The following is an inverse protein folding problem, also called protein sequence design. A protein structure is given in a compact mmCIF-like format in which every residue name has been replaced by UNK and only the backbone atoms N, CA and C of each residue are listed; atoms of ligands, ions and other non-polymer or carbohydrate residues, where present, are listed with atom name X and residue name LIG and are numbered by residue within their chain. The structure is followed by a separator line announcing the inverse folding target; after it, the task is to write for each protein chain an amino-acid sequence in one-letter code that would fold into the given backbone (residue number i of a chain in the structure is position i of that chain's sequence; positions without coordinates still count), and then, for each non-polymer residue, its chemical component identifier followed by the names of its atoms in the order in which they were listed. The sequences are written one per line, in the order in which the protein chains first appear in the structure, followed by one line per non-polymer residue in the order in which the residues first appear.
data_IF_457246371938
#
_entry.id   IF_457246371938
#
_cell.length_a   1.000
_cell.length_b   1.000
_cell.length_c   1.000
_cell.angle_alpha   90.00
_cell.angle_beta   90.00
_cell.angle_gamma   90.00
#
_symmetry.space_group_name_H-M   'P 1'
#
loop_
_entity.id
_entity.type
_entity.pdbx_description
1 polymer ?
#
# COMPACT_ATOMS: atom_id res chain seq x y z
N UNK A 1 18.21 -8.35 2.84
CA UNK A 1 19.39 -9.74 3.56
C UNK A 1 18.83 -10.20 4.50
N UNK A 2 18.81 -11.79 4.97
CA UNK A 2 18.04 -12.12 6.21
C UNK A 2 17.65 -10.91 7.24
N UNK A 3 18.33 -9.82 7.82
CA UNK A 3 17.49 -8.72 8.51
C UNK A 3 16.14 -8.05 7.70
N UNK A 4 15.77 -8.24 6.25
CA UNK A 4 14.61 -7.70 5.65
C UNK A 4 13.61 -8.64 5.91
N UNK A 5 14.03 -9.77 6.66
CA UNK A 5 12.76 -10.46 6.42
C UNK A 5 11.59 -10.04 7.78
N UNK A 6 11.91 -9.51 8.83
CA UNK A 6 10.74 -9.16 9.86
C UNK A 6 9.94 -7.56 9.38
N UNK A 7 10.59 -6.93 8.68
CA UNK A 7 10.43 -5.25 7.84
C UNK A 7 9.11 -6.41 6.92
N UNK A 8 9.76 -7.46 5.85
CA UNK A 8 8.80 -7.78 5.15
C UNK A 8 7.51 -8.59 5.79
N UNK A 9 7.39 -9.05 6.84
CA UNK A 9 6.39 -9.95 7.26
C UNK A 9 5.50 -8.67 8.32
N UNK A 10 6.04 -7.51 8.56
CA UNK A 10 5.02 -6.44 9.42
C UNK A 10 4.66 -5.60 8.18
N UNK A 11 5.14 -5.03 7.18
CA UNK A 11 4.56 -4.90 6.12
C UNK A 11 3.39 -5.36 5.55
N UNK A 12 3.52 -6.88 4.74
CA UNK A 12 2.74 -7.95 4.64
C UNK A 12 1.66 -7.51 5.32
N UNK A 13 1.62 -7.50 6.59
CA UNK A 13 0.50 -7.32 7.30
C UNK A 13 -0.06 -6.50 7.95
N UNK A 14 0.87 -5.07 7.57
CA UNK A 14 -0.06 -4.02 7.73
C UNK A 14 -0.78 -3.94 6.69
N UNK A 15 -0.40 -4.26 5.24
CA UNK A 15 -0.93 -4.46 3.73
C UNK A 15 -2.24 -5.12 3.68
N UNK A 16 -2.20 -6.20 4.20
CA UNK A 16 -3.54 -6.87 4.36
C UNK A 16 -4.36 -6.90 5.36
N UNK A 17 -4.08 -5.72 6.24
CA UNK A 17 -5.23 -5.02 7.26
C UNK A 17 -5.54 -4.31 6.66
N UNK A 18 -5.08 -3.67 6.20
CA UNK A 18 -5.30 -1.95 5.23
C UNK A 18 -6.57 -2.42 3.77
N UNK A 19 -5.73 -3.60 3.35
CA UNK A 19 -6.82 -4.06 1.97
C UNK A 19 -8.15 -4.26 2.56
N UNK A 20 -8.07 -5.15 3.37
CA UNK A 20 -9.65 -5.22 4.37
C UNK A 20 -10.72 -4.05 4.82
N UNK A 21 -9.59 -3.05 5.45
CA UNK A 21 -9.82 -1.85 6.34
C UNK A 21 -10.61 -1.03 4.77
N UNK A 22 -10.22 -0.99 3.54
CA UNK A 22 -10.02 -0.24 2.45
C UNK A 22 -11.45 -0.37 1.49
N UNK A 23 -11.25 -1.76 1.64
CA UNK A 23 -12.47 -2.32 1.33
C UNK A 23 -14.12 -1.85 1.66
N UNK A 24 -13.65 -1.75 2.69
CA UNK A 24 -14.86 -1.90 3.71
C UNK A 24 -15.32 -0.51 3.76
N UNK A 25 -14.19 0.75 4.17
CA UNK A 25 -14.55 2.03 4.66
C UNK A 25 -14.44 2.82 2.75
N UNK A 26 -13.59 2.36 2.48
CA UNK A 26 -12.84 3.42 1.28
C UNK A 26 -13.99 2.75 -0.09
N UNK A 27 -14.02 1.43 -0.49
CA UNK A 27 -14.74 1.73 -1.45
C UNK A 27 -16.26 2.12 -1.70
N UNK A 28 -17.19 2.49 -0.97
CA UNK A 28 -18.17 3.00 -0.15
C UNK A 28 -18.33 4.07 -0.69
N UNK A 29 -16.81 4.91 0.04
CA UNK A 29 -16.58 6.34 -0.21
C UNK A 29 -16.23 6.85 -1.85
N UNK A 30 -15.59 6.06 -2.02
CA UNK A 30 -14.58 6.15 -3.37
C UNK A 30 -15.90 6.24 -4.42
N UNK A 31 -16.95 5.30 -4.35
CA UNK A 31 -17.82 5.14 -5.43
C UNK A 31 -18.89 6.49 -4.94
N UNK A 32 -18.84 6.84 -3.93
CA UNK A 32 -19.48 8.05 -4.14
C UNK A 32 -19.17 9.28 -4.29
N UNK A 33 -17.98 9.50 -4.00
CA UNK A 33 -17.30 10.74 -4.57
C UNK A 33 -16.39 11.25 -6.29
N UNK A 34 -16.51 9.37 -6.64
CA UNK A 34 -15.94 9.61 -8.38
C UNK A 34 -16.77 9.11 -9.20
N UNK A 35 -18.00 8.56 -8.65
CA UNK A 35 -19.52 8.42 -9.22
C UNK A 35 -20.13 7.91 -10.22
N UNK A 36 -19.10 7.24 -11.21
CA UNK A 36 -18.81 7.10 -12.82
C UNK A 36 -19.49 5.67 -12.94
N UNK A 37 -19.30 5.00 -11.53
CA UNK A 37 -19.74 3.46 -11.69
C UNK A 37 -19.60 2.74 -10.68
N UNK A 38 -20.42 2.40 -9.85
CA UNK A 38 -21.02 2.13 -8.61
C UNK A 38 -19.64 0.42 -8.54
N UNK A 39 -18.94 -0.18 -9.50
CA UNK A 39 -18.38 -1.58 -9.58
C UNK A 39 -16.91 -1.08 -10.16
N UNK A 40 -16.75 0.35 -10.40
CA UNK A 40 -15.08 0.87 -10.30
C UNK A 40 -14.22 0.28 -8.79
N UNK A 41 -14.65 0.70 -7.61
CA UNK A 41 -14.33 0.63 -6.44
C UNK A 41 -14.67 -0.84 -5.55
N UNK A 42 -14.70 -1.62 -6.52
CA UNK A 42 -14.80 -3.15 -5.95
C UNK A 42 -13.64 -3.78 -5.47
N UNK A 43 -12.64 -3.48 -6.80
CA UNK A 43 -10.98 -4.20 -6.33
C UNK A 43 -10.00 -3.72 -5.88
N UNK A 44 -10.64 -2.98 -4.79
CA UNK A 44 -9.39 -2.07 -4.14
C UNK A 44 -8.06 -2.90 -3.28
N UNK A 45 -8.31 -4.23 -3.14
CA UNK A 45 -7.47 -5.67 -2.74
C UNK A 45 -6.09 -5.68 -4.07
N UNK A 46 -6.86 -5.37 -4.88
CA UNK A 46 -5.74 -5.73 -6.04
C UNK A 46 -4.61 -4.44 -6.30
N UNK A 47 -5.12 -3.44 -6.24
CA UNK A 47 -4.54 -2.06 -6.26
C UNK A 47 -3.68 -1.38 -5.27
N UNK A 48 -4.34 -1.51 -3.58
CA UNK A 48 -4.29 -0.82 -2.65
C UNK A 48 -2.64 -1.33 -2.28
N UNK A 49 -2.19 -2.04 -2.00
CA UNK A 49 -0.85 -2.56 -1.99
C UNK A 49 -0.04 -1.78 -2.76
N UNK A 50 -0.09 -1.69 -3.87
CA UNK A 50 1.02 -0.26 -4.25
C UNK A 50 0.53 0.84 -4.56
N UNK A 51 -0.73 1.53 -4.23
CA UNK A 51 -0.78 3.04 -3.52
C UNK A 51 -0.02 3.38 -2.61
N UNK A 52 -0.39 2.43 -1.32
CA UNK A 52 0.36 2.17 -0.25
C UNK A 52 1.42 2.27 -0.55
N UNK A 53 2.26 1.38 -1.29
CA UNK A 53 4.10 1.40 -1.64
C UNK A 53 4.41 2.73 -2.00
N UNK A 54 3.64 3.07 -2.60
CA UNK A 54 3.92 4.76 -3.39
C UNK A 54 3.95 6.11 -2.51
N UNK A 55 3.19 5.76 -1.84
CA UNK A 55 2.31 6.47 -0.78
C UNK A 55 3.74 6.62 0.02
N UNK A 56 3.81 5.68 0.54
CA UNK A 56 5.00 5.38 1.46
C UNK A 56 6.18 6.30 0.81
N UNK A 57 6.54 6.08 -0.46
CA UNK A 57 8.02 6.22 -0.98
C UNK A 57 7.99 7.33 -1.47
N UNK A 58 6.88 8.09 -1.60
CA UNK A 58 6.89 9.43 -2.21
C UNK A 58 7.40 10.17 -0.55
N UNK A 59 7.01 9.68 0.45
CA UNK A 59 7.70 10.74 2.06
C UNK A 59 8.62 10.05 2.35
N UNK A 60 9.38 8.78 2.08
CA UNK A 60 10.56 7.90 2.50
C UNK A 60 11.26 7.18 1.19
N UNK A 61 11.77 7.92 0.39
CA UNK A 61 12.40 7.49 -0.73
C UNK A 61 13.28 6.50 -0.86
N UNK A 62 13.77 6.17 0.54
CA UNK A 62 14.85 5.10 1.17
C UNK A 62 14.14 3.31 1.16
N UNK A 63 13.12 3.10 0.64
CA UNK A 63 12.17 2.25 0.35
C UNK A 63 11.72 1.79 2.00
N UNK A 64 10.50 0.83 2.09
CA UNK A 64 10.02 0.23 3.22
C UNK A 64 10.49 0.47 4.10
N UNK A 65 11.53 -0.55 3.53
CA UNK A 65 12.39 -1.01 5.06
C UNK A 65 13.61 -0.23 4.91
N UNK A 66 14.11 0.93 4.84
CA UNK A 66 15.64 2.05 5.13
C UNK A 66 16.46 1.09 4.79
N UNK A 67 16.68 0.28 3.70
CA UNK A 67 17.81 0.18 3.15
C UNK A 67 18.58 1.17 2.68
N UNK A 68 19.97 1.97 3.08
CA UNK A 68 20.19 2.93 2.76
C UNK A 68 20.59 2.76 1.16
N UNK A 69 20.52 3.80 0.17
CA UNK A 69 20.80 3.86 -1.27
C UNK A 69 22.37 3.70 -1.08
N UNK A 70 22.77 2.53 -0.97
CA UNK A 70 24.62 2.41 -1.66
C UNK A 70 24.80 3.05 -2.26
N UNK A 71 25.51 4.40 -2.62
CA UNK A 71 25.93 5.55 -3.65
C UNK A 71 27.26 4.14 -3.88
N UNK A 72 27.42 3.92 -4.79
CA UNK A 72 28.29 2.59 -5.62
C UNK A 72 29.24 3.91 -6.32
N UNK A 73 30.37 4.21 -5.53
CA UNK A 73 31.71 5.01 -6.16
C UNK A 73 32.53 4.26 -6.22
#
# INVERSE_FOLDING_TARGET
GFTSIPGAIVGGLIIGVGEKWAEIYLGGVMNTLFGADPRMFTAIENWFAYVLALGFLLVRPQGLFGEKIIERV
#
